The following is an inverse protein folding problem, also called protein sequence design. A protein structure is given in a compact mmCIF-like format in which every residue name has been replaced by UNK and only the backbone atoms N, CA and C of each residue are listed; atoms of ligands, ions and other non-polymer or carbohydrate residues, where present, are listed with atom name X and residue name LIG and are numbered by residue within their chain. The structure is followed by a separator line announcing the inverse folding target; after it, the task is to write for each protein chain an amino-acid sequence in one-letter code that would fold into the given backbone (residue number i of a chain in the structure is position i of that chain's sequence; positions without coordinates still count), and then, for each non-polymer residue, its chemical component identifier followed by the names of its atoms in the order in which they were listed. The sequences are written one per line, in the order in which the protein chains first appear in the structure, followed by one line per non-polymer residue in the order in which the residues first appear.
data_IF_525082046139
#
_entry.id   IF_525082046139
#
_cell.length_a   1.000
_cell.length_b   1.000
_cell.length_c   1.000
_cell.angle_alpha   90.00
_cell.angle_beta   90.00
_cell.angle_gamma   90.00
#
_symmetry.space_group_name_H-M   'P 1'
#
loop_
_entity.id
_entity.type
_entity.pdbx_description
1 polymer ?
#
# COMPACT_ATOMS: atom_id res chain seq x y z
N UNK A 1 53.56 31.68 -62.00
CA UNK A 1 53.23 31.35 -60.56
C UNK A 1 51.63 31.59 -60.65
N UNK A 2 50.92 30.30 -60.04
CA UNK A 2 49.49 30.38 -59.64
C UNK A 2 49.29 30.83 -57.85
N UNK A 3 48.20 32.05 -57.88
CA UNK A 3 48.17 31.90 -56.24
C UNK A 3 47.10 30.56 -56.04
N UNK A 4 47.73 30.07 -54.96
CA UNK A 4 47.20 28.89 -53.86
C UNK A 4 46.16 30.25 -53.20
N UNK A 5 44.62 30.29 -53.11
CA UNK A 5 44.13 30.66 -51.95
C UNK A 5 42.61 29.81 -51.74
N UNK A 6 42.23 28.88 -52.37
CA UNK A 6 40.66 28.89 -52.63
C UNK A 6 40.51 27.55 -52.20
N UNK A 7 41.53 26.80 -51.29
CA UNK A 7 41.28 25.63 -50.23
C UNK A 7 40.75 25.26 -49.05
N UNK A 8 41.03 26.73 -48.40
CA UNK A 8 40.32 26.70 -47.06
C UNK A 8 39.05 26.87 -46.69
N UNK A 9 38.16 27.64 -47.39
CA UNK A 9 36.88 27.88 -47.30
C UNK A 9 35.91 26.66 -47.64
N UNK A 10 35.96 25.57 -48.24
CA UNK A 10 35.56 25.02 -48.58
C UNK A 10 35.41 23.82 -47.66
N UNK A 11 36.40 23.45 -46.58
CA UNK A 11 36.83 22.65 -45.68
C UNK A 11 36.11 22.59 -44.33
N UNK A 12 35.96 24.64 -43.89
CA UNK A 12 35.22 24.91 -42.78
C UNK A 12 33.39 24.85 -43.18
N UNK A 13 33.13 25.16 -44.41
CA UNK A 13 31.43 24.46 -44.58
C UNK A 13 31.09 23.35 -44.55
N UNK A 14 31.99 22.09 -45.02
CA UNK A 14 31.53 20.99 -44.51
C UNK A 14 31.36 20.11 -42.95
N UNK A 15 32.59 20.87 -42.29
CA UNK A 15 32.51 20.30 -40.91
C UNK A 15 31.22 21.02 -40.01
N UNK A 16 30.97 22.14 -40.36
CA UNK A 16 29.88 22.63 -39.63
C UNK A 16 28.37 22.44 -40.11
N UNK A 17 28.48 21.66 -41.26
CA UNK A 17 27.34 21.16 -41.77
C UNK A 17 27.44 19.42 -41.18
N UNK A 18 28.66 18.94 -40.79
CA UNK A 18 28.43 17.68 -40.28
C UNK A 18 28.21 17.99 -38.60
N UNK A 19 28.74 18.97 -38.19
CA UNK A 19 28.54 19.12 -37.02
C UNK A 19 26.74 19.25 -36.56
N UNK A 20 26.30 20.15 -37.21
CA UNK A 20 24.66 20.41 -37.08
C UNK A 20 24.05 19.17 -37.20
N UNK A 21 24.11 18.66 -37.88
CA UNK A 21 23.40 17.20 -38.30
C UNK A 21 23.21 15.67 -37.41
N UNK A 22 24.93 16.20 -36.69
CA UNK A 22 25.16 15.33 -35.69
C UNK A 22 24.45 15.81 -34.50
N UNK A 23 24.32 16.83 -34.27
CA UNK A 23 23.45 17.61 -32.86
C UNK A 23 22.11 17.40 -32.90
N UNK A 24 21.35 17.13 -34.49
CA UNK A 24 20.00 16.41 -34.60
C UNK A 24 19.52 15.60 -33.73
N UNK A 25 20.62 14.32 -34.47
CA UNK A 25 20.24 13.07 -33.69
C UNK A 25 20.39 12.51 -32.81
N UNK A 26 20.59 13.94 -31.25
CA UNK A 26 20.49 13.51 -30.48
C UNK A 26 19.49 13.90 -29.74
N UNK A 27 18.62 14.45 -30.37
CA UNK A 27 17.25 15.27 -29.83
C UNK A 27 15.93 13.87 -29.74
N UNK A 28 16.57 12.80 -30.29
CA UNK A 28 15.02 12.26 -30.38
C UNK A 28 14.80 11.23 -29.53
N UNK A 29 16.01 11.04 -28.54
CA UNK A 29 16.11 9.79 -27.47
C UNK A 29 16.31 9.84 -26.25
N UNK A 30 14.74 10.79 -25.45
CA UNK A 30 14.05 10.57 -24.67
C UNK A 30 12.73 10.91 -24.82
N UNK A 31 12.53 9.87 -25.10
CA UNK A 31 10.87 9.35 -24.77
C UNK A 31 10.37 9.28 -22.84
N UNK A 32 10.85 10.05 -22.41
CA UNK A 32 9.97 10.10 -20.71
C UNK A 32 8.16 9.83 -21.42
N UNK A 33 8.54 8.45 -21.52
CA UNK A 33 6.56 7.89 -21.02
C UNK A 33 6.21 8.30 -19.58
N UNK A 34 5.43 9.72 -19.86
CA UNK A 34 4.98 10.61 -18.56
C UNK A 34 4.19 8.96 -17.88
N UNK A 35 4.36 8.55 -16.94
CA UNK A 35 3.65 7.68 -15.56
C UNK A 35 2.34 7.93 -16.34
N UNK A 36 0.93 6.60 -17.13
CA UNK A 36 -0.13 7.61 -17.07
C UNK A 36 -0.83 7.29 -15.66
N UNK A 37 -1.17 8.44 -15.00
CA UNK A 37 -2.34 8.79 -14.01
C UNK A 37 -2.93 7.31 -14.27
N UNK A 38 -2.95 6.41 -12.91
CA UNK A 38 -4.51 5.55 -12.96
C UNK A 38 -6.06 6.27 -13.35
N UNK A 39 -6.68 6.05 -13.78
CA UNK A 39 -7.76 6.66 -14.40
C UNK A 39 -8.34 6.87 -12.90
N UNK A 40 -9.29 8.20 -13.53
CA UNK A 40 -9.76 8.89 -11.52
C UNK A 40 -10.63 7.47 -10.90
N UNK A 41 -10.43 7.26 -10.06
CA UNK A 41 -11.63 6.12 -9.27
C UNK A 41 -12.56 7.43 -9.02
N UNK A 42 -13.75 6.75 -8.93
CA UNK A 42 -15.26 6.58 -8.25
C UNK A 42 -15.06 6.50 -7.06
N UNK A 43 -14.89 7.91 -6.26
CA UNK A 43 -14.93 7.69 -4.93
C UNK A 43 -15.83 6.25 -4.35
N UNK A 44 -15.02 5.76 -3.22
CA UNK A 44 -16.10 4.57 -3.15
C UNK A 44 -17.13 4.98 -1.44
N UNK A 45 -17.84 4.89 -1.35
CA UNK A 45 -18.84 4.72 0.33
C UNK A 45 -17.93 4.95 1.05
N UNK A 46 -18.37 6.17 2.05
CA UNK A 46 -17.22 5.78 3.46
C UNK A 46 -17.35 5.46 4.19
N UNK A 47 -16.43 4.47 4.82
CA UNK A 47 -16.08 3.21 5.58
C UNK A 47 -15.75 4.10 6.87
N UNK A 48 -15.08 2.73 7.90
CA UNK A 48 -14.15 3.39 8.85
C UNK A 48 -13.23 4.02 8.70
N UNK A 49 -12.61 4.82 9.78
CA UNK A 49 -11.93 5.66 9.54
C UNK A 49 -10.83 5.44 11.23
N UNK A 50 -9.77 6.03 10.71
CA UNK A 50 -8.80 6.03 12.19
C UNK A 50 -7.88 6.93 11.99
N UNK A 51 -8.11 8.42 12.81
CA UNK A 51 -7.26 9.53 12.57
C UNK A 51 -7.60 10.12 11.41
N UNK A 52 -9.05 10.50 10.89
CA UNK A 52 -9.58 10.70 9.43
C UNK A 52 -9.32 9.92 8.51
N UNK A 53 -8.28 8.84 8.79
CA UNK A 53 -8.01 8.43 7.20
C UNK A 53 -8.86 7.09 7.38
N UNK A 54 -9.38 7.74 5.81
CA UNK A 54 -10.60 5.94 5.62
C UNK A 54 -10.28 5.43 4.30
N UNK A 55 -11.05 4.84 3.15
CA UNK A 55 -10.47 3.98 2.53
C UNK A 55 -10.77 4.36 1.18
N UNK A 56 -10.86 6.20 1.30
CA UNK A 56 -10.65 7.66 -0.17
C UNK A 56 -9.42 7.90 0.25
N UNK A 57 -9.01 7.92 1.51
CA UNK A 57 -7.74 8.93 1.88
C UNK A 57 -6.52 8.46 0.85
N UNK A 58 -6.01 9.26 0.06
CA UNK A 58 -4.91 9.05 -0.64
C UNK A 58 -3.35 9.67 0.36
N UNK A 59 -2.05 8.76 0.16
CA UNK A 59 -1.57 9.03 1.32
C UNK A 59 -0.69 10.27 0.09
N UNK A 60 -0.50 11.17 0.79
CA UNK A 60 0.26 12.50 0.77
C UNK A 60 1.59 13.08 1.95
N UNK A 61 2.27 13.90 1.35
CA UNK A 61 3.49 14.00 2.35
C UNK A 61 2.65 14.75 3.23
N UNK A 62 1.82 15.67 3.56
CA UNK A 62 0.83 16.45 4.45
C UNK A 62 0.33 15.67 5.31
N UNK A 63 -0.34 14.29 4.65
CA UNK A 63 -1.10 12.90 5.53
C UNK A 63 0.40 12.48 6.48
N UNK A 64 1.14 12.09 5.96
CA UNK A 64 2.79 11.47 6.91
C UNK A 64 2.76 12.55 7.73
N UNK A 65 3.20 13.68 7.80
CA UNK A 65 3.10 14.99 8.32
C UNK A 65 2.42 14.82 9.89
N UNK A 66 1.24 15.20 9.30
CA UNK A 66 0.52 15.22 10.50
C UNK A 66 0.35 14.04 11.37
N UNK A 67 0.49 12.71 10.86
CA UNK A 67 0.87 11.90 11.76
C UNK A 67 2.12 11.40 12.71
N UNK A 68 2.90 12.05 11.96
CA UNK A 68 4.31 11.91 12.73
C UNK A 68 4.49 13.34 14.40
N UNK A 69 3.37 14.62 13.65
CA UNK A 69 2.98 15.42 14.79
C UNK A 69 2.01 14.70 16.06
N UNK A 70 1.28 13.90 15.74
CA UNK A 70 0.88 12.99 16.43
C UNK A 70 1.23 11.80 17.40
N UNK A 71 1.93 10.93 16.52
CA UNK A 71 1.84 10.07 17.08
C UNK A 71 3.83 9.29 16.92
N UNK A 72 4.50 11.03 16.82
CA UNK A 72 6.03 10.83 17.03
C UNK A 72 6.54 10.15 15.54
N UNK A 73 7.63 9.91 15.79
CA UNK A 73 8.35 9.38 14.25
C UNK A 73 8.29 7.85 14.06
N UNK A 74 7.89 7.34 12.84
CA UNK A 74 7.71 6.18 12.46
C UNK A 74 8.86 5.40 12.03
N UNK A 75 8.49 4.31 11.77
CA UNK A 75 9.78 3.20 10.63
C UNK A 75 8.71 2.92 9.30
N UNK A 76 9.72 3.58 7.90
CA UNK A 76 9.11 2.77 7.11
C UNK A 76 9.89 1.85 5.99
N UNK A 77 8.83 1.29 5.49
CA UNK A 77 8.95 0.07 4.42
C UNK A 77 8.46 0.28 2.94
N UNK A 78 9.05 0.38 1.75
CA UNK A 78 8.90 0.53 0.52
C UNK A 78 7.98 -1.03 -0.03
N UNK A 79 8.44 -2.32 -0.13
CA UNK A 79 7.79 -2.98 -0.21
C UNK A 79 7.97 -4.33 0.83
N UNK A 80 6.64 -5.17 1.03
CA UNK A 80 6.56 -6.04 2.07
C UNK A 80 5.82 -7.40 1.88
N UNK A 81 5.77 -8.02 2.67
CA UNK A 81 4.07 -9.22 2.52
C UNK A 81 3.66 -8.52 2.92
N UNK A 82 1.82 -8.67 2.36
CA UNK A 82 0.97 -8.46 3.27
C UNK A 82 -0.02 -9.84 3.61
N UNK A 83 0.35 -9.85 4.76
CA UNK A 83 -0.33 -11.04 5.92
C UNK A 83 -1.37 -9.98 6.22
N UNK A 84 -2.48 -10.46 6.07
CA UNK A 84 -3.90 -9.99 6.95
C UNK A 84 -4.62 -11.01 8.08
N UNK A 85 -3.38 -11.85 8.47
CA UNK A 85 -3.87 -12.54 9.30
C UNK A 85 -4.05 -12.14 11.01
N UNK A 86 -5.01 -12.34 11.64
CA UNK A 86 -5.43 -11.83 12.71
C UNK A 86 -5.16 -13.17 14.13
N UNK A 87 -4.52 -12.92 14.97
CA UNK A 87 -4.37 -13.64 16.26
C UNK A 87 -5.66 -14.18 16.88
N UNK A 88 -5.16 -15.11 17.62
CA UNK A 88 -4.61 -16.22 17.12
C UNK A 88 -4.69 -17.09 15.73
N UNK A 89 -3.84 -17.83 15.52
CA UNK A 89 -3.53 -18.67 13.84
C UNK A 89 -4.74 -19.73 14.00
N UNK A 90 -4.93 -19.09 12.58
CA UNK A 90 -6.39 -19.95 11.70
C UNK A 90 -7.68 -19.33 12.15
N UNK A 91 -7.45 -17.96 12.80
CA UNK A 91 -8.29 -16.88 12.85
C UNK A 91 -9.35 -16.80 11.61
N UNK A 92 -9.16 -16.67 11.12
CA UNK A 92 -9.58 -16.19 9.41
C UNK A 92 -9.86 -16.98 8.92
N UNK A 93 -9.55 -18.04 8.79
CA UNK A 93 -10.15 -19.63 8.25
C UNK A 93 -11.73 -19.80 8.83
N UNK A 94 -11.49 -20.17 10.20
CA UNK A 94 -12.46 -20.45 10.84
C UNK A 94 -13.27 -18.96 11.09
N UNK A 95 -13.33 -18.02 10.97
CA UNK A 95 -14.56 -16.59 11.40
C UNK A 95 -14.69 -15.86 10.00
N UNK A 96 -13.01 -15.53 9.78
CA UNK A 96 -13.41 -14.31 8.30
C UNK A 96 -12.75 -15.21 6.89
N UNK A 97 -13.88 -16.15 6.34
CA UNK A 97 -13.86 -16.88 5.05
C UNK A 97 -13.38 -15.79 3.86
N UNK A 98 -14.08 -14.71 3.64
CA UNK A 98 -13.62 -13.64 3.01
C UNK A 98 -12.18 -13.60 2.70
N UNK A 99 -11.84 -12.53 3.81
CA UNK A 99 -10.70 -12.23 4.58
C UNK A 99 -9.22 -13.61 4.23
N UNK A 100 -9.77 -14.50 4.60
CA UNK A 100 -8.84 -15.47 4.19
C UNK A 100 -8.73 -15.83 3.02
N UNK A 101 -9.71 -15.52 1.93
CA UNK A 101 -9.62 -15.92 0.59
C UNK A 101 -8.77 -14.62 0.44
N UNK A 102 -8.90 -13.94 0.32
CA UNK A 102 -8.23 -12.63 0.13
C UNK A 102 -6.44 -12.58 0.12
N UNK A 103 -6.14 -12.97 1.77
CA UNK A 103 -4.69 -13.68 2.34
C UNK A 103 -4.83 -14.41 1.31
N UNK A 104 -4.97 -15.20 0.79
CA UNK A 104 -3.91 -16.27 0.08
C UNK A 104 -4.41 -16.46 -1.36
N UNK A 105 -5.12 -15.51 -1.98
CA UNK A 105 -4.71 -14.88 -2.98
C UNK A 105 -3.22 -13.79 -3.36
N UNK A 106 -3.40 -13.04 -2.33
CA UNK A 106 -1.95 -12.06 -1.60
C UNK A 106 -0.97 -13.18 -1.94
N UNK A 107 -0.88 -14.07 -0.95
CA UNK A 107 0.19 -14.94 -0.63
C UNK A 107 0.65 -15.90 -1.33
N UNK A 108 -0.61 -16.03 -3.11
CA UNK A 108 -0.19 -17.19 -3.66
C UNK A 108 0.83 -17.03 -4.62
N UNK A 109 1.78 -18.29 -5.35
CA UNK A 109 1.63 -19.84 -4.32
C UNK A 109 2.21 -19.58 -3.30
N UNK A 110 1.58 -21.01 -2.40
CA UNK A 110 1.99 -21.23 -1.36
C UNK A 110 3.46 -21.94 -0.82
N UNK A 111 3.44 -20.93 0.08
CA UNK A 111 5.39 -21.54 0.71
C UNK A 111 6.63 -20.45 0.08
N UNK A 112 5.74 -19.47 -0.49
CA UNK A 112 6.83 -18.55 -1.42
C UNK A 112 6.14 -17.25 -0.57
N UNK A 113 7.48 -16.10 -0.30
CA UNK A 113 7.80 -15.56 0.11
C UNK A 113 6.93 -14.26 -1.13
N UNK A 114 5.52 -13.77 -1.08
CA UNK A 114 5.07 -12.51 -2.04
C UNK A 114 5.27 -11.36 -1.39
N UNK A 115 6.00 -10.51 -2.03
CA UNK A 115 6.01 -9.20 -1.89
C UNK A 115 5.42 -8.38 -2.55
N UNK A 116 4.98 -7.12 -1.67
CA UNK A 116 3.98 -5.86 -2.69
C UNK A 116 4.51 -5.10 -2.51
N UNK A 117 4.46 -4.29 -3.62
CA UNK A 117 4.65 -2.78 -3.28
C UNK A 117 3.80 -2.11 -2.38
N UNK A 118 3.70 -1.43 -1.64
CA UNK A 118 3.11 -0.98 -0.34
C UNK A 118 4.36 0.16 0.08
N UNK A 119 3.54 0.67 1.04
CA UNK A 119 3.98 2.07 1.99
C UNK A 119 3.76 1.69 3.29
N UNK A 120 4.42 0.97 4.30
CA UNK A 120 4.30 0.75 5.70
C UNK A 120 4.74 1.49 6.29
N UNK A 121 4.07 2.29 7.49
CA UNK A 121 3.92 2.99 8.46
C UNK A 121 4.28 2.61 9.53
N UNK A 122 4.93 2.75 10.88
CA UNK A 122 4.66 1.90 11.74
C UNK A 122 5.29 2.92 12.98
N UNK A 123 4.77 2.67 13.55
CA UNK A 123 4.69 4.29 15.10
C UNK A 123 4.69 2.70 16.35
N UNK A 124 5.71 2.59 16.80
CA UNK A 124 6.01 1.70 17.66
C UNK A 124 5.44 2.34 19.13
N UNK A 125 6.11 3.46 19.34
CA UNK A 125 5.82 4.17 20.60
C UNK A 125 4.94 5.65 20.75
N UNK A 126 3.33 5.43 19.98
CA UNK A 126 2.66 6.46 19.80
C UNK A 126 2.36 6.64 21.55
N UNK A 127 2.30 5.78 22.15
CA UNK A 127 1.88 6.19 23.83
C UNK A 127 3.10 7.12 24.23
N UNK A 128 3.73 7.40 24.11
CA UNK A 128 5.07 8.76 24.58
C UNK A 128 4.66 9.96 24.03
N UNK A 129 3.84 9.84 23.16
CA UNK A 129 3.33 11.57 22.21
C UNK A 129 1.73 11.31 23.02
N UNK A 130 1.12 10.58 24.10
CA UNK A 130 -0.09 10.92 24.92
C UNK A 130 -1.17 9.97 24.39
N UNK A 131 -0.92 9.62 23.23
CA UNK A 131 -2.24 8.46 22.53
C UNK A 131 -2.70 7.71 23.07
N UNK A 132 -3.92 7.14 23.19
CA UNK A 132 -3.84 5.60 23.69
C UNK A 132 -3.60 4.27 23.01
N UNK A 133 -2.29 4.62 21.90
CA UNK A 133 -2.17 3.50 21.68
C UNK A 133 -0.59 3.21 21.70
N UNK A 134 0.03 2.36 21.81
CA UNK A 134 1.42 1.40 21.88
C UNK A 134 1.64 1.85 20.24
N UNK A 135 1.12 0.84 19.66
CA UNK A 135 1.43 0.33 18.08
C UNK A 135 0.84 0.76 17.18
N UNK A 136 0.91 1.13 16.38
CA UNK A 136 0.14 1.88 14.74
C UNK A 136 0.65 0.83 13.59
N UNK A 137 0.12 0.40 12.94
CA UNK A 137 0.77 -0.09 11.67
C UNK A 137 -0.32 0.29 11.01
N UNK A 138 0.13 1.44 9.62
CA UNK A 138 -0.64 1.90 8.66
C UNK A 138 0.08 1.62 7.33
N UNK A 139 -0.83 0.60 6.30
CA UNK A 139 -0.22 -0.06 4.87
C UNK A 139 -0.94 0.41 3.81
N UNK A 140 -0.58 1.16 2.72
CA UNK A 140 -0.74 1.41 1.67
C UNK A 140 -0.44 0.62 0.32
N UNK A 141 -1.61 0.89 -0.56
CA UNK A 141 -0.69 0.56 -1.94
C UNK A 141 0.10 1.47 -2.57
N UNK A 142 1.41 1.07 -2.75
CA UNK A 142 2.44 2.16 -3.56
C UNK A 142 1.89 3.16 -4.53
N UNK A 143 1.03 2.06 -5.60
CA UNK A 143 0.76 2.46 -6.71
C UNK A 143 -0.75 3.14 -6.31
N UNK A 144 -1.52 3.23 -5.70
CA UNK A 144 -3.09 4.11 -5.84
C UNK A 144 -2.92 5.40 -4.78
N UNK A 145 -1.49 4.96 -3.69
CA UNK A 145 -1.84 5.69 -2.54
C UNK A 145 -2.84 5.28 -1.18
N UNK A 146 -4.13 4.60 -1.56
CA UNK A 146 -5.00 4.19 -0.82
C UNK A 146 -4.71 3.24 0.02
N UNK A 147 -5.21 3.23 1.92
CA UNK A 147 -5.25 1.97 2.65
C UNK A 147 -5.36 0.67 2.19
N UNK A 148 -4.38 0.01 2.53
CA UNK A 148 -4.80 -1.27 2.54
C UNK A 148 -5.35 -1.88 3.68
N UNK A 149 -4.75 -1.65 4.91
CA UNK A 149 -5.25 -2.66 5.82
C UNK A 149 -4.65 -1.73 7.60
N UNK A 150 -5.05 -1.26 8.45
CA UNK A 150 -4.56 -0.73 9.54
C UNK A 150 -4.37 -2.04 10.91
N UNK A 151 -3.44 -1.46 11.58
CA UNK A 151 -3.22 -2.42 12.78
C UNK A 151 -3.03 -1.65 13.67
N UNK A 152 -3.89 -1.15 14.88
CA UNK A 152 -3.73 -0.78 16.03
C UNK A 152 -4.02 -1.95 17.46
N UNK A 153 -2.75 -1.22 18.12
CA UNK A 153 -2.92 -1.99 19.56
C UNK A 153 -2.70 -0.48 20.57
N UNK A 154 -3.76 -0.67 21.52
CA UNK A 154 -3.94 0.21 22.73
C UNK A 154 -3.04 -0.14 24.00
N UNK A 155 -2.99 0.83 24.69
CA UNK A 155 -2.17 0.78 25.77
C UNK A 155 -2.73 -0.21 26.53
N UNK A 156 -1.88 -1.24 27.42
CA UNK A 156 -2.64 -2.25 28.17
C UNK A 156 -3.76 -1.28 29.25
N UNK A 157 -4.65 -2.03 29.16
CA UNK A 157 -5.84 -1.53 29.91
C UNK A 157 -6.89 -0.60 29.49
N UNK A 158 -6.34 0.37 28.48
CA UNK A 158 -7.28 0.87 27.79
C UNK A 158 -8.16 0.31 26.62
N UNK A 159 -9.56 0.93 26.82
CA UNK A 159 -10.89 -0.02 26.39
C UNK A 159 -11.69 1.31 25.99
N UNK A 160 -10.95 3.09 26.06
CA UNK A 160 -12.41 3.78 25.63
C UNK A 160 -12.72 4.15 24.19
N UNK A 161 -12.14 2.78 23.54
CA UNK A 161 -12.42 3.13 21.96
C UNK A 161 -13.45 2.04 21.77
N UNK A 162 -13.69 1.33 22.64
CA UNK A 162 -14.79 0.61 22.35
C UNK A 162 -16.37 1.17 22.11
N UNK A 163 -16.25 2.21 23.39
CA UNK A 163 -17.14 3.29 23.27
C UNK A 163 -17.94 3.67 21.97
N UNK A 164 -16.61 4.67 21.59
CA UNK A 164 -16.16 4.85 20.51
C UNK A 164 -16.87 4.31 19.34
N UNK A 165 -16.12 3.26 19.23
CA UNK A 165 -16.68 2.25 17.91
C UNK A 165 -17.98 2.07 18.22
N UNK A 166 -18.84 1.84 19.37
CA UNK A 166 -20.47 1.42 19.28
C UNK A 166 -21.62 2.78 18.80
N UNK A 167 -20.71 4.09 19.17
CA UNK A 167 -21.16 4.72 19.32
C UNK A 167 -20.93 5.28 17.78
N UNK A 168 -19.92 4.98 17.12
CA UNK A 168 -19.86 5.46 15.45
C UNK A 168 -20.01 3.99 14.52
N UNK A 169 -20.23 2.99 14.83
CA UNK A 169 -20.92 2.07 13.78
C UNK A 169 -21.48 0.91 14.39
N UNK A 170 -22.01 1.04 15.94
CA UNK A 170 -22.99 0.52 16.40
C UNK A 170 -22.90 -0.98 17.26
N UNK A 171 -23.78 -2.01 17.56
CA UNK A 171 -23.44 -3.19 17.90
C UNK A 171 -22.44 -4.09 17.12
N UNK A 172 -21.56 -4.15 17.77
CA UNK A 172 -20.58 -5.19 17.17
C UNK A 172 -21.08 -7.24 16.45
N UNK A 173 -20.87 -7.77 15.58
CA UNK A 173 -20.86 -8.88 15.99
C UNK A 173 -19.77 -9.98 16.66
N UNK A 174 -20.52 -10.43 17.52
CA UNK A 174 -19.73 -11.51 18.91
C UNK A 174 -19.44 -12.48 18.19
N UNK A 175 -17.94 -13.03 18.14
CA UNK A 175 -17.52 -14.33 17.85
C UNK A 175 -16.44 -15.03 19.35
N UNK A 176 -17.36 -15.91 19.95
CA UNK A 176 -16.02 -16.24 20.63
C UNK A 176 -15.75 -17.33 20.08
N UNK A 177 -14.00 -17.75 20.12
CA UNK A 177 -13.64 -18.87 20.11
C UNK A 177 -12.92 -19.53 21.01
N UNK A 178 -13.42 -20.35 21.88
CA UNK A 178 -13.02 -20.76 23.04
C UNK A 178 -11.81 -21.53 22.89
N UNK A 179 -11.48 -22.12 21.81
CA UNK A 179 -10.49 -23.31 22.12
C UNK A 179 -9.17 -22.21 21.93
N UNK A 180 -9.17 -21.13 21.64
CA UNK A 180 -8.27 -20.25 21.83
C UNK A 180 -8.07 -19.22 22.82
N UNK A 181 -8.70 -19.07 23.52
CA UNK A 181 -9.36 -18.07 24.98
C UNK A 181 -9.56 -16.85 24.31
N UNK A 182 -10.06 -16.74 22.75
CA UNK A 182 -10.02 -15.38 22.47
C UNK A 182 -11.80 -15.18 22.01
N UNK A 183 -12.08 -13.59 21.95
CA UNK A 183 -13.27 -13.51 21.15
C UNK A 183 -12.94 -12.37 19.90
N UNK A 184 -14.33 -11.85 19.23
CA UNK A 184 -13.39 -11.28 18.18
C UNK A 184 -15.13 -10.70 18.40
N UNK A 185 -14.50 -8.83 18.09
CA UNK A 185 -15.90 -7.72 18.24
C UNK A 185 -15.64 -7.34 16.68
N UNK A 186 -16.45 -7.38 15.84
CA UNK A 186 -16.62 -7.16 14.06
C UNK A 186 -17.61 -6.26 13.78
N UNK A 187 -17.66 -5.42 12.57
CA UNK A 187 -18.61 -4.59 12.09
C UNK A 187 -17.61 -4.47 10.79
N UNK A 188 -18.78 -4.92 10.09
CA UNK A 188 -18.44 -4.50 8.26
C UNK A 188 -19.63 -3.05 7.96
N UNK A 189 -18.41 -2.63 7.06
CA UNK A 189 -19.27 -0.72 6.74
C UNK A 189 -19.05 -0.97 4.91
N UNK A 190 -19.60 -0.84 4.15
CA UNK A 190 -19.34 -0.24 2.70
C UNK A 190 -18.76 -1.91 2.00
N UNK A 191 -18.36 -3.26 2.36
CA UNK A 191 -18.02 -3.89 2.56
C UNK A 191 -16.24 -3.97 2.99
N UNK A 192 -15.66 -3.33 3.30
CA UNK A 192 -15.03 -3.80 4.66
C UNK A 192 -15.06 -3.85 6.05
N UNK A 193 -13.92 -4.27 6.72
CA UNK A 193 -14.33 -5.02 7.82
C UNK A 193 -13.70 -4.39 8.85
N UNK A 194 -13.76 -4.13 10.42
CA UNK A 194 -13.26 -3.75 11.33
C UNK A 194 -13.52 -4.47 12.45
N UNK A 195 -12.33 -5.27 13.23
CA UNK A 195 -12.21 -6.33 14.13
C UNK A 195 -11.32 -5.93 14.99
N UNK A 196 -12.05 -5.69 16.60
CA UNK A 196 -11.70 -6.29 17.79
C UNK A 196 -10.61 -7.80 18.13
N UNK A 197 -9.91 -8.20 18.11
CA UNK A 197 -9.15 -9.46 18.75
C UNK A 197 -9.29 -9.10 20.49
N UNK A 198 -9.90 -9.44 21.33
CA UNK A 198 -9.99 -9.66 22.55
C UNK A 198 -9.23 -10.86 23.20
N UNK A 199 -7.58 -10.69 23.19
CA UNK A 199 -7.68 -12.35 24.16
C UNK A 199 -6.73 -12.01 25.87
N UNK A 200 -5.99 -12.73 25.86
CA UNK A 200 -5.41 -12.29 27.50
C UNK A 200 -3.86 -12.52 27.41
N UNK A 201 -2.84 -11.67 27.76
CA UNK A 201 -1.32 -11.09 27.68
C UNK A 201 -1.09 -12.67 28.75
N UNK A 202 0.51 -12.80 28.53
CA UNK A 202 1.15 -14.33 29.80
C UNK A 202 0.67 -14.23 31.03
N UNK A 203 -0.16 -12.72 31.52
CA UNK A 203 -0.59 -12.20 33.40
C UNK A 203 -1.66 -12.21 33.19
N UNK A 204 -2.21 -12.88 32.25
CA UNK A 204 -3.85 -13.20 32.07
C UNK A 204 -5.06 -11.67 32.31
N UNK A 205 -4.17 -10.73 31.83
CA UNK A 205 -5.05 -9.21 31.53
C UNK A 205 -5.05 -9.20 29.99
N UNK A 206 -6.52 -8.95 30.05
CA UNK A 206 -7.28 -8.39 28.42
C UNK A 206 -6.10 -7.36 27.86
N UNK A 207 -5.98 -8.15 26.70
CA UNK A 207 -4.89 -7.53 25.77
C UNK A 207 -5.98 -7.11 23.86
N UNK A 208 -5.96 -6.04 23.35
CA UNK A 208 -6.77 -6.02 22.87
C UNK A 208 -5.90 -5.39 21.69
N UNK A 209 -6.49 -6.00 20.09
CA UNK A 209 -5.70 -5.91 18.72
C UNK A 209 -7.24 -5.53 17.70
N UNK A 210 -7.12 -3.87 17.60
CA UNK A 210 -7.80 -3.67 16.49
C UNK A 210 -7.43 -3.51 15.28
N UNK A 211 -7.87 -4.12 14.06
CA UNK A 211 -7.61 -4.12 12.89
C UNK A 211 -8.72 -4.12 11.71
N UNK A 212 -8.28 -2.63 11.39
CA UNK A 212 -9.35 -2.39 10.02
C UNK A 212 -8.91 -2.95 8.52
N UNK A 213 -9.77 -3.95 7.78
CA UNK A 213 -9.09 -4.24 6.55
C UNK A 213 -9.76 -3.41 5.61
N UNK A 214 -9.16 -2.86 4.25
CA UNK A 214 -10.21 -2.10 3.23
C UNK A 214 -10.41 -3.14 1.96
N UNK A 215 -11.33 -3.92 2.22
CA UNK A 215 -10.85 -5.43 1.41
C UNK A 215 -11.65 -4.68 -0.39
N UNK A 216 -11.85 -3.42 -0.67
CA UNK A 216 -12.59 -2.85 -2.10
C UNK A 216 -10.48 -2.59 -2.26
N UNK A 217 -9.55 -1.92 -1.58
CA UNK A 217 -8.92 -1.23 -2.27
C UNK A 217 -7.63 -2.58 -1.82
N UNK A 218 -7.35 -3.51 -1.07
CA UNK A 218 -6.92 -4.59 -1.35
C UNK A 218 -7.38 -5.85 -2.59
N UNK A 219 -8.98 -5.67 -3.47
CA UNK A 219 -9.06 -6.26 -4.44
C UNK A 219 -8.64 -5.40 -5.31
N UNK A 220 -8.66 -4.06 -5.48
CA UNK A 220 -7.61 -3.22 -6.24
C UNK A 220 -6.47 -3.36 -6.48
N UNK A 221 -5.68 -3.90 -5.73
CA UNK A 221 -4.20 -4.42 -5.63
C UNK A 221 -3.73 -5.15 -6.19
N UNK A 222 -4.74 -6.19 -5.85
CA UNK A 222 -4.42 -7.50 -6.95
C UNK A 222 -4.91 -7.45 -8.11
N UNK A 223 -6.53 -6.57 -8.54
CA UNK A 223 -6.28 -6.71 -10.05
C UNK A 223 -5.07 -5.61 -10.58
N UNK A 224 -4.32 -4.59 -10.10
CA UNK A 224 -3.56 -4.11 -10.59
C UNK A 224 -2.28 -4.99 -10.81
N UNK A 225 -2.14 -5.29 -9.81
CA UNK A 225 -0.96 -6.54 -9.97
C UNK A 225 -1.10 -7.42 -11.39
N UNK A 226 -2.27 -8.37 -11.09
CA UNK A 226 -2.44 -9.31 -11.97
C UNK A 226 -2.23 -8.46 -13.54
N UNK A 227 -2.69 -7.18 -13.72
CA UNK A 227 -2.48 -6.74 -14.98
C UNK A 227 -1.28 -6.40 -15.62
N UNK A 228 -0.56 -5.78 -14.19
CA UNK A 228 0.87 -5.39 -14.95
C UNK A 228 1.56 -6.64 -14.69
N UNK A 229 1.40 -7.60 -14.11
CA UNK A 229 1.71 -9.24 -14.89
C UNK A 229 1.99 -9.74 -16.30
N UNK A 230 0.76 -9.66 -16.32
CA UNK A 230 -0.08 -10.05 -17.75
C UNK A 230 0.69 -8.89 -19.23
N UNK A 231 0.62 -7.48 -18.68
CA UNK A 231 1.57 -6.72 -19.85
C UNK A 231 3.00 -7.09 -19.69
N UNK A 232 3.45 -7.35 -18.73
CA UNK A 232 4.96 -7.71 -18.76
C UNK A 232 5.62 -8.97 -19.15
N UNK A 233 4.66 -9.95 -19.03
CA UNK A 233 4.50 -11.26 -20.09
C UNK A 233 4.11 -11.34 -21.16
N UNK A 234 2.99 -10.09 -21.99
CA UNK A 234 2.81 -9.89 -23.77
C UNK A 234 4.31 -9.42 -24.10
N UNK A 235 4.93 -8.46 -23.20
CA UNK A 235 6.18 -7.51 -23.89
C UNK A 235 7.22 -8.44 -24.04
N UNK A 236 7.66 -9.75 -22.72
CA UNK A 236 8.35 -10.60 -23.42
C UNK A 236 8.70 -11.75 -23.97
N UNK A 237 7.31 -11.76 -24.83
CA UNK A 237 6.98 -12.69 -25.95
C UNK A 237 7.01 -11.68 -27.50
N UNK A 238 6.87 -10.71 -27.30
CA UNK A 238 6.88 -9.95 -28.53
C UNK A 238 8.44 -9.47 -29.05
N UNK A 239 9.82 -9.87 -28.52
CA UNK A 239 10.98 -9.58 -29.12
C UNK A 239 11.41 -10.18 -30.29
N UNK A 240 10.53 -10.98 -31.43
CA UNK A 240 10.57 -11.62 -32.48
C UNK A 240 10.36 -10.63 -33.49
N UNK A 241 10.09 -9.58 -33.54
CA UNK A 241 9.82 -8.71 -34.99
C UNK A 241 10.45 -7.66 -35.16
N UNK A 242 11.43 -7.39 -34.13
CA UNK A 242 12.47 -6.43 -34.35
C UNK A 242 14.07 -7.14 -34.96
N UNK A 243 14.64 -7.73 -35.29
CA UNK A 243 15.65 -9.05 -36.18
C UNK A 243 14.95 -9.26 -37.29
N UNK A 244 14.44 -9.19 -38.30
CA UNK A 244 14.78 -9.57 -39.76
C UNK A 244 14.60 -8.22 -40.57
#
# INVERSE_FOLDING_TARGET
MPPIKNKFHCLASVLIRTVLMAAFLTAIGCGDSVPQDPPPLEKAAESFTFFDLGVNTRLSKEVVQDLDDRLGSHSFEKRGIIDLSIQPSGALENNFSALHTLNRQLNSPVGERVEHDIRRYMYRYAARQGTPFNYIELVFSAQSGLPLYFRIKPVKGETGFMDTFHEKYGAPVVTKWPQAGVEFLSWTKAGDQLIVTIGTDRYGTPEYHITIFFTRNLNRLLALERSGRKKLRKQEVDPGKAAF
#
